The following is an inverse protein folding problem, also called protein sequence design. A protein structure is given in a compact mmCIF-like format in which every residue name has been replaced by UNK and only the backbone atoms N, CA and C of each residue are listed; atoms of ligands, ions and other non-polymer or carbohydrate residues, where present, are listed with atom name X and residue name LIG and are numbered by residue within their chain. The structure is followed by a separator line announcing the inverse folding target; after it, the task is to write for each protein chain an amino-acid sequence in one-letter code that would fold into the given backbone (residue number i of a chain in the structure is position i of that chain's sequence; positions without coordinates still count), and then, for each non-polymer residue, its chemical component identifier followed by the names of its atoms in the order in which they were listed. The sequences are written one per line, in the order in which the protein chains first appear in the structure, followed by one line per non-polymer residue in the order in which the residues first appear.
data_IF_793615320683
#
_entry.id   IF_793615320683
#
_cell.length_a   1.000
_cell.length_b   1.000
_cell.length_c   1.000
_cell.angle_alpha   90.00
_cell.angle_beta   90.00
_cell.angle_gamma   90.00
#
_symmetry.space_group_name_H-M   'P 1'
#
loop_
_entity.id
_entity.type
_entity.pdbx_description
1 polymer ?
#
# COMPACT_ATOMS: atom_id res chain seq x y z
N UNK A 1 -5.03 21.23 67.77
CA UNK A 1 -4.85 22.29 66.44
C UNK A 1 -4.47 21.40 65.74
N UNK A 2 -4.98 20.48 64.37
CA UNK A 2 -5.05 20.00 63.91
C UNK A 2 -4.51 21.11 62.03
N UNK A 3 -3.19 20.75 61.94
CA UNK A 3 -2.63 21.44 61.03
C UNK A 3 -2.11 20.19 59.55
N UNK A 4 -3.42 20.33 58.81
CA UNK A 4 -3.60 19.11 57.80
C UNK A 4 -2.83 20.09 56.91
N UNK A 5 -1.43 19.65 56.54
CA UNK A 5 -0.73 19.94 55.15
C UNK A 5 -1.55 19.75 53.76
N UNK A 6 -1.89 20.34 53.28
CA UNK A 6 -2.01 20.31 51.93
C UNK A 6 -0.99 20.53 50.98
N UNK A 7 -0.83 18.76 50.54
CA UNK A 7 0.15 19.43 49.36
C UNK A 7 0.05 19.44 48.11
N UNK A 8 0.57 20.32 47.47
CA UNK A 8 -0.08 21.00 46.17
C UNK A 8 0.41 19.52 45.21
N UNK A 9 -0.65 19.12 44.63
CA UNK A 9 -0.38 18.22 43.42
C UNK A 9 0.27 19.10 42.01
N UNK A 10 1.43 19.17 41.74
CA UNK A 10 1.85 19.80 40.94
C UNK A 10 1.71 18.95 39.57
N UNK A 11 0.39 19.46 39.26
CA UNK A 11 -0.15 18.79 37.08
C UNK A 11 1.38 19.29 36.81
N UNK A 12 2.71 18.81 36.26
CA UNK A 12 2.68 19.01 34.90
C UNK A 12 2.05 18.77 34.02
N UNK A 13 2.57 19.74 32.87
CA UNK A 13 2.16 20.26 31.48
C UNK A 13 2.38 18.74 31.10
N UNK A 14 2.37 17.91 30.12
CA UNK A 14 2.12 16.83 29.88
C UNK A 14 2.65 17.76 28.63
N UNK A 15 3.76 18.32 27.53
CA UNK A 15 3.75 18.93 26.31
C UNK A 15 3.95 17.59 25.43
N UNK A 16 2.68 17.49 25.05
CA UNK A 16 2.66 16.77 23.37
C UNK A 16 3.44 17.36 22.50
N UNK A 17 4.60 16.98 22.28
CA UNK A 17 5.57 17.02 21.20
C UNK A 17 4.86 16.93 20.27
N UNK A 18 4.58 17.44 19.41
CA UNK A 18 3.75 17.17 18.23
C UNK A 18 5.17 16.54 17.63
N UNK A 19 5.47 15.27 16.88
CA UNK A 19 6.17 14.61 16.28
C UNK A 19 6.24 15.79 15.10
N UNK A 20 7.18 15.94 13.98
CA UNK A 20 7.47 16.67 13.18
C UNK A 20 6.72 15.82 11.87
N UNK A 21 6.32 16.24 10.81
CA UNK A 21 6.10 15.16 9.45
C UNK A 21 6.96 15.06 9.05
N UNK A 22 7.31 14.15 8.54
CA UNK A 22 8.13 14.00 7.56
C UNK A 22 8.29 13.20 6.47
N UNK A 23 8.76 13.53 5.12
CA UNK A 23 8.82 12.79 3.86
C UNK A 23 9.19 11.30 3.75
N UNK A 24 8.15 10.68 3.39
CA UNK A 24 8.68 8.97 3.57
C UNK A 24 9.02 8.74 2.69
N UNK A 25 9.03 9.40 1.38
CA UNK A 25 9.03 9.20 0.15
C UNK A 25 10.50 9.62 -0.12
N UNK A 26 11.57 8.87 -0.96
CA UNK A 26 12.57 9.43 -0.80
C UNK A 26 13.23 10.56 -2.30
N UNK A 27 12.05 11.46 -2.12
CA UNK A 27 11.83 12.62 -3.50
C UNK A 27 13.06 13.87 -3.10
N UNK A 28 13.36 13.68 -4.50
CA UNK A 28 14.31 14.68 -4.37
C UNK A 28 15.84 14.26 -3.99
N UNK A 29 16.05 12.91 -3.47
CA UNK A 29 17.57 12.75 -2.97
C UNK A 29 18.23 11.84 -4.31
N UNK A 30 18.00 11.53 -5.68
CA UNK A 30 18.08 11.27 -6.62
C UNK A 30 17.79 12.14 -8.21
N UNK A 31 17.28 13.00 -8.03
CA UNK A 31 16.83 14.39 -9.25
C UNK A 31 17.62 15.54 -8.36
N UNK A 32 18.57 16.33 -8.22
CA UNK A 32 18.76 17.44 -7.60
C UNK A 32 18.72 18.34 -8.36
N UNK A 33 18.61 18.37 -9.88
CA UNK A 33 18.37 19.28 -10.81
C UNK A 33 17.38 19.53 -11.13
N UNK A 34 16.66 18.52 -11.16
CA UNK A 34 14.90 19.39 -10.85
C UNK A 34 14.06 19.21 -10.00
N UNK A 35 14.63 18.77 -8.62
CA UNK A 35 14.06 18.54 -7.36
C UNK A 35 13.21 19.62 -6.94
N UNK A 36 11.93 19.35 -6.68
CA UNK A 36 11.58 20.60 -5.63
C UNK A 36 11.87 20.35 -3.97
N UNK A 37 12.00 19.59 -3.58
CA UNK A 37 12.22 18.80 -2.06
C UNK A 37 13.30 19.53 -1.81
N UNK A 38 14.47 20.46 -1.76
CA UNK A 38 15.45 20.84 -1.65
C UNK A 38 15.71 20.53 0.23
N UNK A 39 14.48 21.51 0.70
CA UNK A 39 14.81 21.73 2.13
C UNK A 39 13.47 20.58 2.30
N UNK A 40 12.93 19.36 2.71
CA UNK A 40 11.83 18.87 2.71
C UNK A 40 12.46 17.96 3.95
N UNK A 41 12.03 18.21 5.10
CA UNK A 41 12.47 16.92 6.18
C UNK A 41 12.21 15.21 5.64
N UNK A 42 13.21 14.91 5.68
CA UNK A 42 13.06 13.24 5.20
C UNK A 42 13.17 12.48 6.33
N UNK A 43 12.61 11.36 6.62
CA UNK A 43 12.79 10.13 6.65
C UNK A 43 12.90 9.19 5.77
N UNK A 44 13.71 8.40 5.59
CA UNK A 44 14.53 8.00 4.76
C UNK A 44 14.14 6.06 5.24
N UNK A 45 12.99 5.89 4.70
CA UNK A 45 12.45 4.80 4.72
C UNK A 45 13.20 3.08 4.13
N UNK A 46 14.09 3.22 2.91
CA UNK A 46 14.44 2.66 2.61
C UNK A 46 13.21 1.38 1.64
N UNK A 47 11.95 1.83 1.54
CA UNK A 47 10.91 1.46 0.84
C UNK A 47 11.02 1.30 -0.96
N UNK A 48 10.08 0.74 -1.35
CA UNK A 48 10.01 0.56 -2.63
C UNK A 48 8.67 0.70 -3.36
N UNK A 49 8.53 0.97 -4.50
CA UNK A 49 7.32 1.08 -4.97
C UNK A 49 7.21 0.02 -6.46
N UNK A 50 5.71 -0.82 -6.22
CA UNK A 50 5.64 -1.60 -7.63
C UNK A 50 4.48 -1.06 -8.12
N UNK A 51 4.21 -1.37 -9.95
CA UNK A 51 3.41 -0.77 -10.63
C UNK A 51 2.76 -2.37 -11.14
N UNK A 52 1.24 -2.07 -11.17
CA UNK A 52 0.00 -3.20 -11.79
C UNK A 52 -1.06 -2.62 -12.19
N UNK A 53 -0.72 -2.95 -13.66
CA UNK A 53 -0.38 -3.75 -14.74
C UNK A 53 1.03 -2.85 -14.54
N UNK A 54 1.75 -4.09 -15.28
CA UNK A 54 3.01 -3.61 -16.07
C UNK A 54 2.76 -1.72 -17.23
N UNK A 55 3.81 -0.67 -16.31
CA UNK A 55 3.31 0.39 -16.86
C UNK A 55 4.07 0.61 -18.34
N UNK A 56 3.54 1.26 -19.11
CA UNK A 56 4.02 1.55 -20.73
C UNK A 56 5.46 2.06 -20.83
N UNK A 57 5.46 3.39 -19.72
CA UNK A 57 7.09 3.87 -19.64
C UNK A 57 7.41 4.31 -17.95
N UNK A 58 8.82 3.81 -17.65
CA UNK A 58 9.90 3.70 -18.15
C UNK A 58 9.66 2.24 -18.78
N UNK A 59 10.08 2.01 -20.26
CA UNK A 59 9.68 0.74 -20.79
C UNK A 59 11.01 -0.31 -20.25
N UNK A 60 11.05 -1.30 -19.84
CA UNK A 60 11.37 -2.51 -18.88
C UNK A 60 11.45 -1.76 -17.51
N UNK A 61 10.96 -1.32 -17.30
CA UNK A 61 11.23 -0.89 -15.75
C UNK A 61 11.12 -2.53 -14.91
N UNK A 62 12.18 -2.60 -13.73
CA UNK A 62 11.40 -4.00 -13.02
C UNK A 62 9.87 -2.99 -11.73
N UNK A 63 8.96 -4.76 -12.24
CA UNK A 63 7.52 -4.40 -11.16
C UNK A 63 7.68 -3.49 -10.09
N UNK A 64 9.23 -4.00 -9.46
CA UNK A 64 9.14 -2.74 -7.76
C UNK A 64 11.01 -2.08 -8.40
N UNK A 65 10.98 -1.14 -7.66
CA UNK A 65 11.74 -0.79 -7.49
C UNK A 65 12.21 0.76 -6.47
N UNK A 66 13.21 0.56 -5.98
CA UNK A 66 13.36 1.40 -4.35
C UNK A 66 12.98 2.92 -4.52
N UNK A 67 12.47 3.55 -3.55
CA UNK A 67 11.93 4.86 -3.59
C UNK A 67 13.19 5.84 -4.41
N UNK A 68 14.37 5.66 -3.90
CA UNK A 68 15.46 6.44 -4.87
C UNK A 68 15.69 6.52 -6.07
N UNK A 69 15.36 5.25 -7.04
CA UNK A 69 15.57 4.98 -7.91
C UNK A 69 13.66 5.16 -8.77
N UNK A 70 12.83 5.68 -8.47
CA UNK A 70 11.54 5.41 -9.50
C UNK A 70 11.17 6.89 -9.58
N UNK A 71 11.03 7.03 -10.79
CA UNK A 71 10.51 8.09 -11.54
C UNK A 71 9.60 8.80 -10.19
N UNK A 72 8.66 8.23 -9.92
CA UNK A 72 7.22 8.49 -8.94
C UNK A 72 7.98 9.02 -7.41
N UNK A 73 9.11 9.04 -7.20
CA UNK A 73 9.74 9.64 -5.71
C UNK A 73 11.24 10.16 -5.96
N UNK A 74 11.29 11.09 -7.33
CA UNK A 74 12.62 11.68 -7.66
C UNK A 74 12.65 12.87 -7.68
N UNK A 75 11.37 13.64 -6.88
CA UNK A 75 11.68 14.79 -6.90
C UNK A 75 10.95 15.86 -7.64
N UNK A 76 11.17 15.14 -9.61
CA UNK A 76 10.37 16.45 -9.98
C UNK A 76 8.94 15.78 -10.56
N UNK A 77 8.05 16.97 -10.61
CA UNK A 77 6.44 16.55 -10.31
C UNK A 77 6.11 16.89 -11.73
N UNK A 78 7.30 17.44 -12.72
CA UNK A 78 6.88 17.48 -14.24
C UNK A 78 6.29 16.87 -14.91
N UNK A 79 6.04 16.85 -16.29
CA UNK A 79 5.55 16.16 -17.39
C UNK A 79 6.37 16.44 -18.48
N UNK A 80 7.60 16.83 -18.78
CA UNK A 80 8.41 16.88 -19.61
C UNK A 80 9.02 15.84 -19.93
N UNK A 81 8.56 14.86 -21.73
CA UNK A 81 8.70 14.03 -21.65
C UNK A 81 10.56 14.04 -22.01
N UNK A 82 11.50 14.87 -22.35
CA UNK A 82 12.34 15.30 -22.75
C UNK A 82 13.59 15.52 -21.92
N UNK A 83 12.96 15.47 -20.65
CA UNK A 83 13.72 15.43 -19.21
C UNK A 83 14.83 13.82 -19.47
N UNK A 84 15.44 14.07 -18.84
CA UNK A 84 16.13 12.67 -18.03
C UNK A 84 16.69 12.86 -16.70
N UNK A 85 16.69 12.00 -15.54
CA UNK A 85 15.80 11.25 -15.46
C UNK A 85 14.09 11.51 -16.12
N UNK A 86 13.10 10.64 -16.73
CA UNK A 86 12.07 10.57 -17.44
C UNK A 86 11.54 11.33 -16.24
N UNK A 87 10.74 12.38 -15.66
CA UNK A 87 9.95 12.54 -14.71
C UNK A 87 8.62 12.10 -14.36
N UNK A 88 8.39 11.17 -15.02
CA UNK A 88 6.52 10.53 -15.15
C UNK A 88 6.62 8.50 -15.59
N UNK A 89 5.59 8.11 -14.89
CA UNK A 89 5.76 6.91 -15.42
C UNK A 89 4.19 6.99 -15.78
N UNK A 90 3.26 5.97 -16.77
CA UNK A 90 2.25 6.12 -17.25
C UNK A 90 1.73 4.41 -17.68
N UNK A 91 0.86 4.40 -17.78
CA UNK A 91 -0.21 2.86 -18.54
C UNK A 91 -0.54 3.70 -19.54
N UNK A 92 -1.14 2.95 -20.79
CA UNK A 92 -1.07 3.32 -22.12
C UNK A 92 -2.74 1.92 -22.61
N UNK A 93 -3.70 2.46 -22.92
CA UNK A 93 -4.84 2.11 -22.89
C UNK A 93 -5.60 1.10 -21.87
N UNK A 94 -5.01 1.30 -20.85
CA UNK A 94 -5.89 0.57 -19.31
C UNK A 94 -6.70 1.54 -19.16
N UNK A 95 -7.77 0.67 -18.76
CA UNK A 95 -8.78 1.03 -17.75
C UNK A 95 -8.51 1.45 -16.24
N UNK A 96 -7.45 0.77 -15.79
CA UNK A 96 -7.37 1.20 -14.15
C UNK A 96 -5.34 0.91 -14.17
N UNK A 97 -4.90 1.72 -13.20
CA UNK A 97 -3.75 0.94 -12.68
C UNK A 97 -3.16 1.16 -11.47
N UNK A 98 -2.83 0.87 -10.52
CA UNK A 98 -2.36 0.95 -9.33
C UNK A 98 -0.41 1.34 -8.95
N UNK A 99 -0.41 1.31 -7.84
CA UNK A 99 0.61 1.60 -7.10
C UNK A 99 0.87 1.07 -5.64
N UNK A 100 1.71 0.41 -5.33
CA UNK A 100 1.94 -0.30 -4.12
C UNK A 100 3.05 0.14 -3.48
N UNK A 101 3.31 0.89 -2.80
CA UNK A 101 4.26 1.51 -2.06
C UNK A 101 4.55 0.59 -0.10
N UNK A 102 5.72 0.04 -0.37
CA UNK A 102 5.68 -0.35 0.93
C UNK A 102 7.28 0.61 1.56
N UNK A 103 6.66 0.31 2.89
CA UNK A 103 7.40 1.59 3.74
C UNK A 103 8.46 0.58 4.51
N UNK A 104 8.73 -0.63 4.21
CA UNK A 104 9.93 -1.64 4.56
C UNK A 104 9.40 -1.79 6.17
N UNK A 105 8.76 -0.60 6.84
CA UNK A 105 8.26 -0.83 8.54
C UNK A 105 7.22 0.32 8.71
N UNK A 106 6.22 0.16 9.85
CA UNK A 106 5.66 0.53 10.17
C UNK A 106 5.80 2.62 10.32
N UNK A 107 4.77 3.18 9.96
CA UNK A 107 4.64 5.01 9.75
C UNK A 107 3.31 4.79 10.37
N UNK A 108 3.16 5.87 11.11
CA UNK A 108 1.85 7.14 11.21
C UNK A 108 1.75 8.11 10.15
N UNK A 109 0.64 7.85 8.85
CA UNK A 109 0.50 8.23 7.80
C UNK A 109 -0.30 9.59 8.35
N UNK A 110 0.21 10.73 7.22
CA UNK A 110 -0.77 11.98 8.03
C UNK A 110 -0.98 12.92 6.69
N UNK A 111 -0.76 12.31 5.29
CA UNK A 111 -0.86 12.94 3.94
C UNK A 111 -0.32 12.19 3.42
N UNK A 112 -0.51 12.03 2.30
CA UNK A 112 -0.07 11.43 0.77
C UNK A 112 -0.85 12.90 -0.71
N UNK A 113 0.31 12.69 -1.16
CA UNK A 113 -0.18 13.69 -2.10
C UNK A 113 0.59 12.61 -3.32
N UNK A 114 -0.45 13.18 -5.11
CA UNK A 114 -0.23 12.59 -5.89
C UNK A 114 -0.04 13.59 -7.19
N UNK A 115 0.73 13.68 -8.02
CA UNK A 115 0.62 14.64 -9.10
C UNK A 115 0.56 13.34 -10.62
N UNK A 116 -0.58 14.06 -10.76
CA UNK A 116 -0.70 13.56 -12.44
C UNK A 116 -1.10 14.56 -13.30
N UNK A 117 -0.71 13.91 -14.55
CA UNK A 117 -1.38 14.82 -15.68
C UNK A 117 -2.85 14.26 -15.70
N UNK A 118 -3.64 15.36 -16.40
CA UNK A 118 -5.08 15.24 -16.70
C UNK A 118 -5.82 16.34 -17.60
N UNK A 119 -4.74 16.18 -19.06
CA UNK A 119 -5.14 17.09 -20.17
C UNK A 119 -4.52 16.23 -21.79
N UNK A 120 -5.22 16.94 -22.54
CA UNK A 120 -5.04 16.36 -23.82
C UNK A 120 -5.62 14.63 -23.73
N UNK A 121 -4.87 13.36 -24.01
CA UNK A 121 -4.75 12.28 -24.36
C UNK A 121 -4.94 11.37 -22.67
N UNK A 122 -4.28 12.48 -21.96
CA UNK A 122 -4.01 11.81 -20.39
C UNK A 122 -4.91 12.23 -19.73
N UNK A 123 -6.00 11.35 -18.48
CA UNK A 123 -6.86 11.50 -18.39
C UNK A 123 -6.96 10.14 -17.32
N UNK A 124 -7.43 10.91 -15.79
CA UNK A 124 -7.77 9.62 -14.58
C UNK A 124 -8.90 10.67 -14.10
N UNK A 125 -9.96 9.25 -14.22
CA UNK A 125 -11.14 9.80 -13.20
C UNK A 125 -11.20 9.87 -11.50
N UNK A 126 -10.38 8.96 -10.99
CA UNK A 126 -10.55 8.76 -9.77
C UNK A 126 -9.49 8.79 -9.17
N UNK A 127 -9.44 8.36 -8.25
CA UNK A 127 -8.15 8.15 -7.58
C UNK A 127 -8.28 7.40 -6.35
N UNK A 128 -7.71 6.77 -5.64
CA UNK A 128 -8.15 5.78 -4.43
C UNK A 128 -6.86 5.55 -3.83
N UNK A 129 -6.72 5.67 -2.41
CA UNK A 129 -5.94 5.21 -1.26
C UNK A 129 -6.24 4.47 -0.15
N UNK A 130 -5.75 3.36 0.04
CA UNK A 130 -5.83 2.01 0.47
C UNK A 130 -4.91 1.75 1.45
N UNK A 131 -4.51 0.72 2.23
CA UNK A 131 -3.58 0.50 3.51
C UNK A 131 -3.19 -0.93 2.39
N UNK A 132 -1.46 -1.21 2.32
CA UNK A 132 -1.15 -1.76 1.57
C UNK A 132 -1.26 -2.91 2.32
N UNK A 133 -2.08 -4.48 2.32
CA UNK A 133 -2.98 -5.60 2.37
C UNK A 133 -2.99 -6.50 1.99
N UNK A 134 -3.68 -8.14 2.87
CA UNK A 134 -3.88 -8.93 1.44
C UNK A 134 -5.62 -8.39 0.53
N UNK A 135 -4.99 -8.65 -0.80
CA UNK A 135 -6.22 -8.46 -1.84
C UNK A 135 -7.28 -9.09 -1.42
N UNK A 136 -7.48 -10.37 -0.61
CA UNK A 136 -8.06 -11.00 -0.32
C UNK A 136 -9.10 -10.34 1.52
N UNK A 137 -8.25 -8.96 1.60
CA UNK A 137 -9.28 -8.35 2.68
C UNK A 137 -10.14 -7.45 2.07
N UNK A 138 -11.05 -7.33 2.66
CA UNK A 138 -12.51 -6.80 1.90
C UNK A 138 -12.15 -5.30 1.52
N UNK A 139 -11.72 -4.97 -0.02
CA UNK A 139 -11.23 -4.06 -0.27
C UNK A 139 -11.68 -2.64 0.72
N UNK A 140 -12.90 -2.46 0.79
CA UNK A 140 -13.38 -1.27 1.71
C UNK A 140 -13.13 -1.00 3.16
N UNK A 141 -12.24 -2.31 3.62
CA UNK A 141 -11.94 -2.41 5.11
C UNK A 141 -9.96 -1.60 4.97
N UNK A 142 -9.74 -1.70 3.89
CA UNK A 142 -8.90 -0.98 3.26
C UNK A 142 -8.27 0.13 2.98
N UNK A 143 -9.25 0.94 2.86
CA UNK A 143 -9.97 2.22 1.92
C UNK A 143 -9.54 3.21 3.17
N UNK A 144 -8.84 4.14 2.73
CA UNK A 144 -8.59 5.29 3.27
C UNK A 144 -9.15 6.45 2.56
N UNK A 145 -9.42 6.79 1.25
CA UNK A 145 -10.17 7.67 0.86
C UNK A 145 -10.33 7.39 -0.80
N UNK A 146 -10.98 8.53 -0.91
CA UNK A 146 -11.19 8.60 -2.78
C UNK A 146 -11.21 9.90 -3.24
N UNK A 147 -11.04 10.31 -4.03
CA UNK A 147 -10.57 11.60 -4.75
C UNK A 147 -11.08 11.32 -6.52
N UNK A 148 -12.02 12.67 -6.48
CA UNK A 148 -12.00 13.00 -8.37
C UNK A 148 -11.00 13.38 -8.30
N UNK A 149 -10.51 13.16 -9.80
CA UNK A 149 -9.19 13.56 -10.07
C UNK A 149 -8.81 14.73 -10.59
N UNK A 150 -8.03 15.62 -10.28
CA UNK A 150 -7.56 16.84 -10.61
C UNK A 150 -6.21 17.05 -11.52
N UNK A 151 -6.26 17.35 -12.59
CA UNK A 151 -4.49 17.63 -12.99
C UNK A 151 -3.92 18.63 -12.20
N UNK A 152 -2.91 18.20 -11.97
CA UNK A 152 -1.66 18.42 -10.83
C UNK A 152 -2.01 17.81 -9.35
N UNK A 153 -1.36 18.13 -8.51
CA UNK A 153 -1.39 17.57 -7.19
C UNK A 153 -3.03 17.36 -6.58
N UNK A 154 -3.65 15.92 -6.39
CA UNK A 154 -3.98 15.74 -5.71
C UNK A 154 -3.84 15.34 -4.31
N UNK A 155 -4.23 15.59 -3.11
CA UNK A 155 -4.16 15.79 -1.87
C UNK A 155 -4.89 14.64 -0.53
N UNK A 156 -4.77 13.46 -0.18
CA UNK A 156 -5.34 12.87 0.88
C UNK A 156 -4.70 13.67 2.70
N UNK A 157 -5.51 14.21 2.95
CA UNK A 157 -5.28 15.06 4.20
C UNK A 157 -5.37 14.21 5.34
N UNK A 158 -5.37 14.68 6.21
CA UNK A 158 -6.14 14.23 7.76
C UNK A 158 -6.10 12.98 7.77
N UNK A 159 -4.91 11.99 7.39
CA UNK A 159 -5.03 10.76 7.94
C UNK A 159 -4.31 10.78 9.18
N UNK A 160 -4.75 9.56 10.19
CA UNK A 160 -4.07 8.84 11.29
C UNK A 160 -4.40 7.92 11.53
N UNK A 161 -3.33 7.23 10.50
CA UNK A 161 -2.97 5.46 10.42
C UNK A 161 -1.86 4.87 10.63
N UNK A 162 -1.86 3.88 11.06
CA UNK A 162 -0.34 3.10 10.89
C UNK A 162 -0.09 2.20 10.41
N UNK A 163 0.44 2.45 8.93
CA UNK A 163 0.56 1.02 7.90
C UNK A 163 2.19 0.95 7.41
N UNK A 164 2.90 0.05 7.40
CA UNK A 164 3.96 -0.48 6.85
C UNK A 164 3.83 -0.07 5.11
N UNK A 165 2.60 0.50 4.63
CA UNK A 165 2.27 0.64 3.30
C UNK A 165 1.12 0.91 2.54
N UNK A 166 1.25 1.80 1.21
CA UNK A 166 0.36 2.32 0.66
C UNK A 166 -0.08 1.56 -0.61
N UNK A 167 -1.27 1.89 -0.66
CA UNK A 167 -1.89 1.06 -2.25
C UNK A 167 -3.01 2.84 -3.10
N UNK A 168 -2.29 2.82 -3.92
CA UNK A 168 -2.97 4.05 -5.04
C UNK A 168 -3.57 3.15 -5.92
N UNK A 169 -4.83 3.71 -6.64
CA UNK A 169 -5.57 2.96 -7.74
C UNK A 169 -6.14 4.03 -8.12
N UNK A 170 -5.52 4.42 -9.60
CA UNK A 170 -6.01 5.14 -10.73
C UNK A 170 -6.90 4.38 -11.80
N UNK A 171 -8.73 4.99 -12.11
CA UNK A 171 -9.18 4.96 -12.72
C UNK A 171 -9.45 5.75 -13.96
N UNK A 172 -8.91 4.92 -15.08
CA UNK A 172 -8.94 5.87 -16.24
C UNK A 172 -10.52 6.67 -16.90
N UNK A 173 -9.95 7.79 -16.97
CA UNK A 173 -11.49 8.57 -17.66
C UNK A 173 -11.52 8.01 -18.98
N UNK A 174 -13.12 8.15 -19.24
CA UNK A 174 -13.77 7.92 -20.33
C UNK A 174 -13.40 8.68 -21.92
N UNK A 175 -12.70 7.62 -22.67
CA UNK A 175 -11.90 7.95 -24.08
C UNK A 175 -10.95 8.65 -23.92
N UNK A 176 -10.15 8.45 -22.35
CA UNK A 176 -8.64 8.97 -22.69
C UNK A 176 -7.73 7.54 -22.97
N UNK A 177 -7.05 7.83 -23.35
CA UNK A 177 -5.79 6.78 -23.45
C UNK A 177 -4.18 6.70 -22.42
N UNK A 178 -4.66 7.87 -21.44
CA UNK A 178 -3.28 7.22 -20.76
C UNK A 178 -3.73 7.80 -19.40
N UNK A 179 -2.88 7.12 -18.11
CA UNK A 179 -3.04 7.12 -17.07
C UNK A 179 -1.56 7.75 -16.52
N UNK A 180 -1.36 8.68 -16.08
CA UNK A 180 -0.08 9.74 -16.07
C UNK A 180 0.30 10.30 -14.99
N UNK A 181 1.40 9.48 -13.74
CA UNK A 181 1.66 10.36 -12.77
C UNK A 181 3.01 10.62 -12.75
N UNK A 182 3.86 11.82 -12.02
CA UNK A 182 4.65 12.20 -12.32
C UNK A 182 4.88 11.72 -10.56
N UNK A 183 4.57 11.83 -9.79
CA UNK A 183 5.32 12.13 -8.71
C UNK A 183 4.19 11.72 -7.69
N UNK A 184 4.80 11.05 -6.23
CA UNK A 184 3.81 10.46 -5.22
C UNK A 184 4.80 10.97 -3.87
N UNK A 185 3.99 11.84 -2.82
CA UNK A 185 4.13 12.18 -1.21
C UNK A 185 3.97 11.66 -0.80
N UNK A 186 4.25 10.60 0.37
CA UNK A 186 4.08 10.16 1.59
C UNK A 186 4.57 10.51 2.75
N UNK A 187 3.72 11.20 3.80
CA UNK A 187 4.13 11.90 4.41
C UNK A 187 3.89 11.87 5.85
N UNK A 188 4.38 11.72 7.33
CA UNK A 188 4.46 10.83 8.31
C UNK A 188 5.67 10.84 9.32
N UNK A 189 5.67 9.95 10.61
CA UNK A 189 6.06 9.97 11.57
C UNK A 189 6.32 8.16 11.80
N UNK A 190 7.54 8.27 12.56
CA UNK A 190 7.80 6.89 13.24
C UNK A 190 7.04 6.51 14.36
N UNK A 191 5.97 5.28 13.58
CA UNK A 191 4.92 4.58 14.52
C UNK A 191 5.70 4.19 15.66
N UNK A 192 4.78 4.49 16.94
CA UNK A 192 5.56 4.48 18.39
C UNK A 192 4.15 3.29 18.99
N UNK A 193 4.97 2.46 19.18
CA UNK A 193 4.61 0.91 19.88
C UNK A 193 4.26 -0.43 19.31
N UNK A 194 4.28 -1.15 19.29
CA UNK A 194 3.76 -2.43 18.43
C UNK A 194 2.57 -2.37 17.57
N UNK A 195 3.23 -2.33 16.60
CA UNK A 195 2.11 -2.70 15.61
C UNK A 195 2.34 -4.18 14.68
N UNK A 196 0.77 -4.15 14.55
CA UNK A 196 0.98 -5.63 14.46
C UNK A 196 0.81 -5.84 12.56
N UNK A 197 1.99 -6.85 12.72
CA UNK A 197 2.63 -7.45 11.54
C UNK A 197 1.55 -7.27 10.24
N UNK A 198 1.86 -6.87 9.09
CA UNK A 198 0.82 -6.64 7.89
C UNK A 198 0.68 -8.71 7.42
N UNK A 199 -0.79 -8.65 7.14
CA UNK A 199 -1.10 -9.93 6.71
C UNK A 199 -0.12 -10.08 5.20
N UNK A 200 0.72 -10.62 4.53
CA UNK A 200 0.93 -10.23 3.50
C UNK A 200 0.15 -11.54 2.91
N UNK A 201 0.00 -11.13 1.31
CA UNK A 201 -0.55 -11.88 1.15
C UNK A 201 0.06 -13.31 0.51
N UNK A 202 -0.41 -14.19 0.49
CA UNK A 202 -0.26 -15.51 0.91
C UNK A 202 0.68 -15.84 -0.39
N UNK A 203 1.86 -16.45 -0.54
CA UNK A 203 3.03 -16.84 -1.58
C UNK A 203 2.35 -17.41 -2.45
N UNK A 204 1.96 -17.17 -3.91
CA UNK A 204 1.80 -17.93 -5.22
C UNK A 204 2.26 -19.26 -4.76
N UNK A 205 1.22 -20.06 -4.80
CA UNK A 205 1.20 -21.80 -4.60
C UNK A 205 1.47 -22.12 -6.21
N UNK A 206 0.93 -21.24 -7.14
CA UNK A 206 0.36 -21.89 -8.57
C UNK A 206 1.10 -20.51 -9.72
N UNK A 207 1.74 -20.47 -10.53
CA UNK A 207 1.57 -19.70 -11.66
C UNK A 207 0.93 -19.09 -12.35
N UNK A 208 -0.50 -19.99 -12.06
CA UNK A 208 -1.44 -19.97 -12.96
C UNK A 208 -2.86 -19.58 -12.17
N UNK A 209 -2.44 -18.27 -11.94
CA UNK A 209 -3.39 -17.24 -11.04
C UNK A 209 -4.85 -16.70 -12.13
N UNK A 210 -6.04 -16.91 -11.67
CA UNK A 210 -6.85 -16.73 -12.58
C UNK A 210 -7.40 -15.07 -12.55
N UNK A 211 -7.16 -14.28 -13.43
CA UNK A 211 -7.27 -12.96 -13.52
C UNK A 211 -8.65 -12.22 -13.82
N UNK A 212 -9.61 -11.94 -12.99
CA UNK A 212 -10.89 -11.87 -13.53
C UNK A 212 -11.15 -10.33 -13.33
N UNK A 213 -11.19 -9.31 -14.09
CA UNK A 213 -11.51 -7.96 -14.06
C UNK A 213 -10.56 -6.78 -13.13
N UNK A 214 -9.26 -7.49 -13.34
CA UNK A 214 -8.02 -6.68 -12.49
C UNK A 214 -8.07 -7.27 -11.05
N UNK A 215 -8.90 -8.41 -11.34
CA UNK A 215 -8.32 -8.86 -9.26
C UNK A 215 -7.87 -10.52 -10.08
N UNK A 216 -6.38 -10.34 -8.82
CA UNK A 216 -5.79 -12.04 -9.21
C UNK A 216 -6.33 -12.34 -7.83
N UNK A 217 -7.16 -13.85 -8.44
CA UNK A 217 -7.53 -15.06 -7.90
C UNK A 217 -6.96 -15.89 -7.32
N UNK A 218 -6.95 -15.99 -6.28
CA UNK A 218 -6.24 -17.78 -6.01
C UNK A 218 -7.25 -18.58 -5.43
N UNK A 219 -7.57 -19.58 -6.87
CA UNK A 219 -8.65 -20.05 -6.20
C UNK A 219 -7.72 -21.65 -5.43
N UNK A 220 -8.45 -21.96 -4.65
CA UNK A 220 -7.72 -23.61 -3.93
C UNK A 220 -8.96 -24.15 -3.91
N UNK A 221 -8.68 -25.22 -4.19
CA UNK A 221 -9.52 -26.94 -3.97
C UNK A 221 -9.72 -27.43 -3.03
N UNK A 222 -9.99 -27.51 -1.64
CA UNK A 222 -9.73 -28.15 -0.90
C UNK A 222 -10.23 -29.72 -0.85
N UNK A 223 -9.86 -30.42 -1.11
CA UNK A 223 -10.58 -32.17 -0.90
C UNK A 223 -9.86 -33.55 -0.50
N UNK A 224 -9.45 -34.16 -0.68
CA UNK A 224 -8.88 -35.89 -0.37
C UNK A 224 -7.51 -35.65 -1.90
N UNK A 225 -7.10 -36.45 -1.53
CA UNK A 225 -5.83 -36.45 -2.45
C UNK A 225 -6.49 -37.21 -4.12
N UNK A 226 -7.36 -37.92 -3.92
CA UNK A 226 -8.10 -37.96 -4.83
C UNK A 226 -9.51 -37.23 -5.73
N UNK A 227 -9.33 -35.80 -5.21
CA UNK A 227 -10.67 -34.83 -4.98
C UNK A 227 -9.88 -34.43 -6.79
N UNK A 228 -11.00 -33.97 -8.15
CA UNK A 228 -10.42 -33.84 -8.73
C UNK A 228 -10.24 -32.04 -8.81
N UNK A 229 -8.94 -31.50 -9.19
CA UNK A 229 -9.02 -30.00 -9.06
C UNK A 229 -9.31 -29.50 -10.43
N UNK A 230 -9.63 -28.17 -10.17
CA UNK A 230 -10.10 -27.31 -11.33
C UNK A 230 -8.82 -27.25 -11.73
N UNK A 231 -8.56 -26.93 -13.56
CA UNK A 231 -6.83 -27.21 -13.77
C UNK A 231 -6.39 -25.59 -13.73
N UNK A 232 -6.93 -24.55 -13.18
CA UNK A 232 -6.66 -23.28 -12.78
C UNK A 232 -6.89 -23.09 -11.33
N UNK A 233 -6.90 -24.03 -10.73
CA UNK A 233 -7.36 -23.93 -9.01
C UNK A 233 -6.27 -24.81 -8.25
N UNK A 234 -5.56 -24.05 -7.36
CA UNK A 234 -4.23 -25.28 -6.15
C UNK A 234 -5.14 -26.55 -5.36
N UNK A 235 -4.92 -27.54 -5.98
CA UNK A 235 -5.46 -28.72 -5.08
C UNK A 235 -4.36 -28.57 -3.65
N UNK A 236 -6.00 -28.46 -2.76
CA UNK A 236 -5.37 -28.36 -1.19
C UNK A 236 -5.38 -29.67 -0.54
N UNK A 237 -4.59 -30.19 -0.49
CA UNK A 237 -4.89 -31.80 0.13
C UNK A 237 -5.74 -32.10 1.58
N UNK A 238 -5.97 -32.91 2.03
CA UNK A 238 -6.59 -33.16 3.60
C UNK A 238 -5.06 -33.41 4.41
N UNK A 239 -3.91 -33.28 3.66
CA UNK A 239 -2.43 -33.27 4.07
C UNK A 239 -1.62 -32.28 4.19
N UNK A 240 -2.47 -31.29 3.44
CA UNK A 240 -1.80 -29.80 3.39
C UNK A 240 -2.08 -29.09 5.02
N UNK A 241 -1.08 -29.17 5.61
CA UNK A 241 -1.21 -28.79 7.10
C UNK A 241 -1.47 -27.08 7.05
N UNK A 242 -1.84 -25.90 7.52
CA UNK A 242 -2.00 -25.19 7.40
C UNK A 242 -0.63 -24.54 7.91
N UNK A 243 0.08 -23.64 7.20
CA UNK A 243 1.12 -22.50 8.06
C UNK A 243 0.88 -21.29 7.26
N UNK A 244 0.97 -20.56 8.50
CA UNK A 244 0.96 -19.45 8.70
C UNK A 244 2.02 -18.44 6.92
N UNK A 245 2.65 -18.47 6.95
CA UNK A 245 3.97 -18.50 5.69
C UNK A 245 3.56 -18.64 4.68
N UNK A 246 2.55 -19.64 4.33
CA UNK A 246 1.83 -20.14 3.01
C UNK A 246 0.23 -19.87 2.86
N UNK A 247 -0.39 -19.63 3.92
CA UNK A 247 -1.81 -18.67 3.95
C UNK A 247 -2.70 -19.80 3.82
N UNK A 248 -2.68 -20.91 3.24
CA UNK A 248 -3.61 -21.76 2.97
C UNK A 248 -3.20 -23.40 3.81
N UNK A 249 -4.24 -24.04 3.83
CA UNK A 249 -4.02 -25.55 4.22
C UNK A 249 -5.17 -26.33 5.20
N UNK A 250 -5.24 -26.92 5.78
CA UNK A 250 -6.39 -27.43 6.53
C UNK A 250 -5.47 -27.32 8.30
N UNK A 251 -6.52 -26.38 9.09
CA UNK A 251 -6.21 -26.14 10.41
C UNK A 251 -6.43 -27.38 11.04
N UNK A 252 -5.13 -28.17 11.98
CA UNK A 252 -5.44 -29.28 12.70
C UNK A 252 -6.19 -28.97 13.94
N UNK A 253 -7.14 -29.46 14.86
CA UNK A 253 -7.80 -29.14 15.46
C UNK A 253 -7.80 -30.31 16.94
N UNK A 254 -6.94 -29.84 18.04
CA UNK A 254 -7.16 -30.43 18.91
C UNK A 254 -8.08 -30.00 20.36
N UNK A 255 -8.64 -31.16 20.70
CA UNK A 255 -9.83 -30.79 21.73
C UNK A 255 -10.30 -29.82 21.60
N UNK A 256 -11.19 -29.83 19.96
CA UNK A 256 -12.04 -28.59 20.14
C UNK A 256 -11.18 -27.12 19.59
N UNK A 257 -9.96 -26.75 19.77
CA UNK A 257 -9.03 -25.68 19.30
C UNK A 257 -8.06 -25.86 17.94
N UNK A 258 -8.20 -24.79 17.20
CA UNK A 258 -6.97 -24.78 16.18
C UNK A 258 -5.87 -25.11 16.83
N UNK A 259 -5.17 -25.62 16.60
CA UNK A 259 -3.48 -26.05 16.88
C UNK A 259 -2.63 -24.69 16.51
N UNK A 260 -2.81 -23.96 15.58
CA UNK A 260 -2.27 -22.93 15.32
C UNK A 260 -3.33 -21.42 15.16
N UNK A 261 -3.06 -20.43 15.46
CA UNK A 261 -4.51 -19.33 14.99
C UNK A 261 -3.94 -18.90 13.56
N UNK A 262 -4.92 -19.57 12.58
CA UNK A 262 -5.52 -18.83 11.14
C UNK A 262 -5.43 -17.49 11.10
N UNK A 263 -5.01 -17.08 9.74
CA UNK A 263 -5.06 -15.44 9.73
C UNK A 263 -6.37 -15.07 9.30
N UNK A 264 -7.43 -15.75 9.59
CA UNK A 264 -8.66 -15.59 8.91
C UNK A 264 -9.80 -16.58 10.17
N UNK A 265 -9.24 -16.67 11.65
CA UNK A 265 -9.90 -17.44 12.53
C UNK A 265 -10.56 -17.09 13.73
N UNK A 266 -11.81 -17.06 14.50
CA UNK A 266 -12.47 -16.65 15.20
C UNK A 266 -11.80 -15.97 16.57
N UNK A 267 -10.63 -16.85 16.77
CA UNK A 267 -9.75 -16.01 17.54
C UNK A 267 -8.90 -14.77 16.88
N UNK A 268 -9.05 -14.24 15.32
CA UNK A 268 -8.86 -13.01 14.79
C UNK A 268 -9.69 -12.11 15.52
N UNK A 269 -9.03 -11.20 16.48
CA UNK A 269 -10.28 -10.21 16.43
C UNK A 269 -10.18 -8.67 15.66
N UNK A 270 -10.06 -9.53 13.99
CA UNK A 270 -10.38 -8.98 13.07
C UNK A 270 -10.85 -9.99 11.88
N UNK A 271 -12.44 -10.18 12.48
CA UNK A 271 -12.68 -11.24 10.80
C UNK A 271 -13.14 -10.25 10.31
N UNK A 272 -12.24 -10.02 9.06
CA UNK A 272 -12.83 -9.14 7.59
C UNK A 272 -14.02 -9.15 7.53
N UNK A 273 -15.29 -8.60 7.19
CA UNK A 273 -16.05 -8.56 7.04
C UNK A 273 -17.63 -9.02 7.64
N UNK A 274 -17.06 -9.08 9.43
CA UNK A 274 -17.81 -9.46 10.38
C UNK A 274 -18.52 -7.96 11.52
#
# INVERSE_FOLDING_TARGET
MNLRCVLPLLASPIFLVAQEMKLLTENGLTNPKYTEYKDAPHLATGGTVSARPVLAAPKGAPITVPFAESPLTNGDPGFDYKRAPGPYAYWQSMKRGEFEFDLAKPYRIRKVRVCILNSGPHGTARIELYKLGDPLEFPEALKLGELRAENGWNVFDKLDTTVDGLRLRFTAEKGKTYITVSEVEIWGEKAVGKVAARARAPKRANPKSVMENGIEWYAFDFGPVSSPTFSNFTGVTNNVVYAKERGYGFIPYHDGKPDTPSNFGPESTVVPGL
#
